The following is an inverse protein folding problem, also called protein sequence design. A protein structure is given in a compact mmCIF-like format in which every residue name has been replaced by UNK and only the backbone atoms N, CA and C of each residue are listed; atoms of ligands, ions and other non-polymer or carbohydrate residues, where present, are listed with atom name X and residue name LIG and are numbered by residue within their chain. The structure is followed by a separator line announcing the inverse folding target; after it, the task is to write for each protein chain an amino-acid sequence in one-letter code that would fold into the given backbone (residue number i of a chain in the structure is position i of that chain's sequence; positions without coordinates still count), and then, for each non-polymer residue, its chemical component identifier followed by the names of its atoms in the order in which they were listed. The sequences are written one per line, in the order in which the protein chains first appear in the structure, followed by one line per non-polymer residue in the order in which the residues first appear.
data_IF_043758514853
#
_entry.id   IF_043758514853
#
_cell.length_a   1.000
_cell.length_b   1.000
_cell.length_c   1.000
_cell.angle_alpha   90.00
_cell.angle_beta   90.00
_cell.angle_gamma   90.00
#
_symmetry.space_group_name_H-M   'P 1'
#
loop_
_entity.id
_entity.type
_entity.pdbx_description
1 polymer ?
#
# COMPACT_ATOMS: atom_id res chain seq x y z
N UNK A 1 -6.97 -3.92 -11.82
CA UNK A 1 -5.75 -2.68 -12.38
C UNK A 1 -5.77 -2.03 -10.45
N UNK A 2 -6.48 -1.49 -9.89
CA UNK A 2 -6.26 -0.47 -8.69
C UNK A 2 -4.93 -2.08 -7.81
N UNK A 3 -5.25 -3.15 -7.45
CA UNK A 3 -4.79 -4.07 -7.28
C UNK A 3 -3.00 -3.81 -7.34
N UNK A 4 -2.89 -4.25 -9.01
CA UNK A 4 -1.65 -3.87 -9.64
C UNK A 4 -0.84 -2.58 -9.44
N UNK A 5 -1.60 -1.42 -9.56
CA UNK A 5 -1.18 -0.44 -8.82
C UNK A 5 -0.17 -0.03 -7.49
N UNK A 6 -1.19 -0.46 -6.44
CA UNK A 6 -1.02 -0.91 -5.36
C UNK A 6 0.25 -1.25 -4.63
N UNK A 7 0.83 -2.54 -5.55
CA UNK A 7 1.90 -3.50 -5.37
C UNK A 7 2.64 -2.25 -5.81
N UNK A 8 2.34 -1.88 -7.54
CA UNK A 8 4.23 -1.00 -8.33
C UNK A 8 4.13 -0.03 -7.24
N UNK A 9 3.44 0.96 -6.56
CA UNK A 9 4.37 1.69 -5.97
C UNK A 9 4.06 1.55 -5.17
N UNK A 10 4.54 0.28 -4.18
CA UNK A 10 4.80 -0.10 -2.41
C UNK A 10 5.80 -1.00 -2.78
N UNK A 11 6.16 -1.67 -4.03
CA UNK A 11 7.45 -2.67 -4.33
C UNK A 11 8.36 -1.40 -4.29
N UNK A 12 9.57 -2.49 -3.85
CA UNK A 12 11.22 -1.54 -3.88
C UNK A 12 11.15 -1.32 -5.12
N UNK A 13 12.06 -0.49 -5.70
CA UNK A 13 12.07 0.36 -6.88
C UNK A 13 12.08 1.67 -7.69
N UNK A 14 12.02 1.84 -8.46
CA UNK A 14 11.35 2.76 -9.16
C UNK A 14 10.15 2.75 -9.76
N UNK A 15 9.19 3.31 -9.45
CA UNK A 15 8.06 2.76 -10.18
C UNK A 15 7.92 3.75 -11.53
N UNK A 16 7.10 2.56 -12.57
CA UNK A 16 7.13 3.45 -13.76
C UNK A 16 5.83 2.93 -14.52
N UNK A 17 5.16 3.71 -14.55
CA UNK A 17 3.82 3.93 -15.72
C UNK A 17 3.75 4.13 -17.23
N UNK A 18 2.84 3.27 -17.70
CA UNK A 18 3.09 3.25 -19.05
C UNK A 18 1.73 3.66 -19.68
N UNK A 19 2.05 4.93 -20.36
CA UNK A 19 0.92 5.66 -20.48
C UNK A 19 -0.46 5.17 -21.46
N UNK A 20 -1.10 5.59 -20.44
CA UNK A 20 -2.61 4.92 -20.49
C UNK A 20 -2.99 4.34 -19.85
N UNK A 21 -2.13 3.61 -18.75
CA UNK A 21 -2.38 2.01 -17.91
C UNK A 21 -3.43 3.65 -16.90
N UNK A 22 -2.83 4.80 -16.34
CA UNK A 22 -3.58 5.48 -15.24
C UNK A 22 -5.19 6.47 -15.79
N UNK A 23 -5.41 6.06 -17.16
CA UNK A 23 -6.64 6.49 -17.59
C UNK A 23 -7.48 5.15 -18.36
N UNK A 24 -7.43 4.04 -17.86
CA UNK A 24 -7.95 2.80 -18.30
C UNK A 24 -7.64 2.09 -20.08
N UNK A 25 -6.35 3.00 -20.21
CA UNK A 25 -6.44 2.20 -21.40
C UNK A 25 -6.37 0.50 -21.39
N UNK A 26 -7.09 -0.32 -22.26
CA UNK A 26 -6.62 -1.70 -22.38
C UNK A 26 -5.65 -1.71 -23.47
N UNK A 27 -5.18 -2.82 -23.87
CA UNK A 27 -4.53 -3.60 -25.04
C UNK A 27 -4.00 -4.96 -24.60
N UNK A 28 -3.90 -5.68 -25.60
CA UNK A 28 -3.58 -7.04 -25.64
C UNK A 28 -1.83 -6.91 -25.75
N UNK A 29 -1.25 -7.92 -27.48
CA UNK A 29 0.30 -7.66 -27.49
C UNK A 29 0.16 -6.90 -28.37
N UNK A 30 1.42 -6.43 -28.95
CA UNK A 30 2.01 -5.80 -29.66
C UNK A 30 1.00 -5.95 -31.24
N UNK A 31 0.44 -5.32 -31.58
CA UNK A 31 0.71 -3.31 -31.88
C UNK A 31 -0.65 -3.19 -31.08
N UNK A 32 -1.39 -3.73 -30.48
CA UNK A 32 -2.93 -3.51 -29.95
C UNK A 32 -2.26 -2.63 -28.44
N UNK A 33 -1.21 -3.03 -28.16
CA UNK A 33 -0.88 -2.42 -26.95
C UNK A 33 -0.48 -0.82 -26.79
N UNK A 34 -0.51 -0.25 -28.01
CA UNK A 34 0.05 1.20 -28.59
C UNK A 34 -1.27 2.04 -28.55
N UNK A 35 -2.25 1.93 -28.36
CA UNK A 35 -3.43 2.74 -28.30
C UNK A 35 -3.11 3.96 -28.03
N UNK A 36 -4.49 5.26 -29.51
CA UNK A 36 -4.01 6.14 -28.47
C UNK A 36 -4.53 6.94 -27.19
N UNK A 37 -3.80 7.52 -26.46
CA UNK A 37 -4.39 8.50 -25.20
C UNK A 37 -5.92 8.56 -25.54
N UNK A 38 -6.89 8.39 -24.33
CA UNK A 38 -8.74 8.45 -24.65
C UNK A 38 -8.63 9.75 -24.01
N UNK A 39 -8.19 11.32 -24.82
CA UNK A 39 -8.55 11.87 -25.03
C UNK A 39 -10.17 12.30 -24.25
N UNK A 40 -10.52 13.35 -23.70
CA UNK A 40 -11.90 13.16 -23.33
C UNK A 40 -12.51 11.93 -23.00
N UNK A 41 -12.24 10.79 -22.24
CA UNK A 41 -12.63 9.55 -22.11
C UNK A 41 -12.01 8.85 -21.29
N UNK A 42 -11.20 9.38 -20.52
CA UNK A 42 -10.47 8.73 -19.54
C UNK A 42 -10.96 8.54 -18.40
N UNK A 43 -10.54 7.52 -17.72
CA UNK A 43 -11.29 7.28 -16.47
C UNK A 43 -10.31 7.72 -15.45
N UNK A 44 -11.26 8.82 -15.00
CA UNK A 44 -11.13 9.70 -14.23
C UNK A 44 -10.57 9.35 -12.44
N UNK A 45 -11.64 8.54 -11.98
CA UNK A 45 -11.30 7.88 -10.91
C UNK A 45 -9.64 6.62 -10.79
N UNK A 46 -9.71 6.31 -12.22
CA UNK A 46 -8.05 5.55 -11.60
C UNK A 46 -7.01 6.53 -11.88
N UNK A 47 -7.26 7.73 -12.66
CA UNK A 47 -6.29 8.42 -12.88
C UNK A 47 -6.04 8.98 -11.38
N UNK A 48 -7.29 9.40 -10.95
CA UNK A 48 -7.17 9.97 -9.33
C UNK A 48 -6.11 8.98 -8.24
N UNK A 49 -6.78 7.52 -8.60
CA UNK A 49 -6.21 6.19 -7.78
C UNK A 49 -4.64 6.55 -7.64
N UNK A 50 -4.17 6.79 -8.88
CA UNK A 50 -2.66 6.73 -9.31
C UNK A 50 -2.23 8.32 -8.93
N UNK A 51 -2.88 9.24 -8.80
CA UNK A 51 -2.44 10.86 -7.94
C UNK A 51 -2.11 10.20 -6.79
N UNK A 52 -3.25 9.88 -5.66
CA UNK A 52 -2.94 9.07 -4.34
C UNK A 52 -2.23 8.26 -4.04
N UNK A 53 -1.81 6.97 -4.76
CA UNK A 53 -0.45 6.29 -4.88
C UNK A 53 0.71 6.46 -4.86
N UNK A 54 1.06 7.57 -5.76
CA UNK A 54 1.94 8.10 -6.25
C UNK A 54 2.13 9.18 -5.15
N UNK A 55 1.08 10.25 -4.47
CA UNK A 55 1.68 10.83 -3.04
C UNK A 55 1.74 10.07 -1.95
N UNK A 56 1.52 8.96 -1.50
CA UNK A 56 1.44 7.72 -0.85
C UNK A 56 3.36 7.60 -0.74
N UNK A 57 3.29 7.06 -1.91
CA UNK A 57 4.67 6.66 -2.76
C UNK A 57 6.20 7.29 -1.96
N UNK A 58 5.71 8.93 -2.42
CA UNK A 58 6.53 10.20 -2.23
C UNK A 58 6.84 10.55 -1.01
N UNK A 59 5.25 10.14 0.20
CA UNK A 59 5.40 10.54 1.06
C UNK A 59 5.90 9.80 2.21
N UNK A 60 6.07 8.37 1.82
CA UNK A 60 5.92 6.95 2.98
C UNK A 60 8.24 6.73 2.66
N UNK A 61 8.70 7.61 3.48
CA UNK A 61 10.24 7.51 3.36
C UNK A 61 11.00 5.41 3.38
N UNK A 62 10.18 5.12 4.16
CA UNK A 62 9.95 3.66 4.17
C UNK A 62 9.62 2.99 2.70
N UNK A 63 8.78 3.59 1.73
CA UNK A 63 8.73 3.14 0.73
C UNK A 63 9.67 3.28 -0.37
N UNK A 64 10.30 4.37 -0.53
CA UNK A 64 11.63 4.75 -1.13
C UNK A 64 12.65 4.21 -0.64
N UNK A 65 13.16 3.82 0.44
CA UNK A 65 14.85 3.45 1.01
C UNK A 65 14.69 2.02 1.85
N UNK A 66 13.73 1.73 2.42
CA UNK A 66 12.84 1.17 3.40
C UNK A 66 13.23 -0.15 3.14
N UNK A 67 13.50 -1.11 3.65
CA UNK A 67 13.94 -2.74 3.24
C UNK A 67 12.18 -3.50 3.57
N UNK A 68 12.33 -4.72 2.67
CA UNK A 68 10.99 -5.74 2.42
C UNK A 68 10.92 -6.70 3.01
N UNK A 69 9.72 -6.96 3.57
CA UNK A 69 9.91 -8.24 3.98
C UNK A 69 8.28 -8.63 4.00
N UNK A 70 8.17 -10.31 3.44
CA UNK A 70 6.98 -10.63 3.32
C UNK A 70 6.38 -11.13 5.01
N UNK A 71 5.17 -10.90 5.15
CA UNK A 71 4.45 -11.19 6.13
C UNK A 71 3.32 -12.57 6.08
N UNK A 72 2.70 -12.18 4.89
CA UNK A 72 1.52 -13.39 4.60
C UNK A 72 2.07 -13.94 2.96
N UNK A 73 1.97 -15.09 2.92
CA UNK A 73 1.95 -15.42 1.61
C UNK A 73 0.71 -16.93 1.32
N UNK A 74 -0.50 -16.38 0.78
CA UNK A 74 -1.46 -17.22 0.28
C UNK A 74 -1.80 -17.57 -0.90
N UNK A 75 -2.84 -18.49 -0.93
CA UNK A 75 -3.32 -18.58 -2.50
C UNK A 75 -4.04 -17.14 -2.71
N UNK A 76 -3.61 -16.46 -3.79
CA UNK A 76 -4.01 -15.36 -4.30
C UNK A 76 -4.36 -14.24 -3.06
N UNK A 77 -3.39 -14.47 -2.36
CA UNK A 77 -2.93 -13.31 -1.20
C UNK A 77 -1.59 -12.89 -1.00
N UNK A 78 -1.34 -12.04 -1.10
CA UNK A 78 0.20 -11.05 -0.69
C UNK A 78 0.23 -10.30 0.32
N UNK A 79 1.13 -10.17 1.55
CA UNK A 79 1.32 -9.45 2.50
C UNK A 79 2.84 -8.97 2.58
N UNK A 80 3.37 -7.77 2.41
CA UNK A 80 4.59 -7.70 2.54
C UNK A 80 4.30 -6.11 3.44
N UNK A 81 5.43 -5.72 4.08
CA UNK A 81 6.04 -4.73 4.79
C UNK A 81 6.92 -3.93 4.51
N UNK A 82 7.17 -2.50 3.88
CA UNK A 82 8.54 -1.83 3.89
C UNK A 82 8.48 -1.34 5.36
N UNK A 83 9.96 -0.74 5.66
CA UNK A 83 9.99 -0.68 6.90
C UNK A 83 11.30 0.11 6.94
N UNK A 84 11.23 1.61 7.76
CA UNK A 84 12.95 1.46 8.33
C UNK A 84 13.03 2.26 9.47
N UNK A 85 13.41 2.64 10.51
CA UNK A 85 13.57 2.89 11.68
C UNK A 85 12.65 4.22 12.25
N UNK A 86 12.01 4.88 11.18
CA UNK A 86 11.02 5.48 11.51
C UNK A 86 9.93 5.34 11.29
N UNK A 87 9.12 4.34 10.01
CA UNK A 87 8.24 4.23 10.20
C UNK A 87 8.31 2.82 9.11
N UNK A 88 6.59 1.99 9.55
CA UNK A 88 6.20 1.02 8.99
C UNK A 88 5.16 0.72 8.05
N UNK A 89 5.04 0.72 7.07
CA UNK A 89 3.96 0.55 5.79
C UNK A 89 3.93 -0.78 5.81
N UNK A 90 2.87 -1.44 6.14
CA UNK A 90 2.09 -2.75 5.90
C UNK A 90 1.27 -2.70 4.42
N UNK A 91 1.18 -3.70 3.63
CA UNK A 91 0.46 -3.96 2.63
C UNK A 91 -0.31 -5.35 2.26
N UNK A 92 -1.15 -4.90 2.36
CA UNK A 92 -2.16 -6.78 2.42
C UNK A 92 -2.61 -6.39 0.65
N UNK A 93 -3.42 -7.74 0.01
CA UNK A 93 -3.52 -7.35 -1.28
C UNK A 93 -4.33 -8.72 -1.30
N UNK A 94 -5.83 -8.91 -1.63
CA UNK A 94 -6.81 -9.98 -1.55
C UNK A 94 -6.97 -10.17 -2.88
N UNK A 95 -6.36 -11.10 -4.10
CA UNK A 95 -6.77 -11.24 -5.47
C UNK A 95 -7.95 -12.26 -5.71
N UNK A 96 -8.53 -12.45 -4.44
CA UNK A 96 -9.67 -13.98 -4.70
C UNK A 96 -10.95 -13.36 -5.15
N UNK A 97 -11.87 -14.23 -5.03
CA UNK A 97 -13.22 -13.95 -5.55
C UNK A 97 -13.65 -13.86 -4.27
N UNK A 98 -13.51 -14.24 -3.02
CA UNK A 98 -13.84 -14.49 -1.60
C UNK A 98 -13.00 -13.59 -0.57
N UNK A 99 -14.25 -12.46 0.39
CA UNK A 99 -13.50 -12.37 1.38
C UNK A 99 -12.18 -12.83 1.88
N UNK A 100 -11.32 -12.24 2.80
CA UNK A 100 -10.69 -13.26 3.19
C UNK A 100 -10.45 -12.07 4.85
N UNK A 101 -10.15 -13.02 5.72
CA UNK A 101 -9.66 -12.66 7.32
C UNK A 101 -8.13 -13.17 7.85
N UNK A 102 -7.38 -12.57 7.87
CA UNK A 102 -5.51 -12.57 8.57
C UNK A 102 -5.35 -12.11 9.72
N UNK A 103 -4.85 -12.91 10.34
CA UNK A 103 -3.74 -12.04 11.38
C UNK A 103 -2.38 -11.78 10.64
N UNK A 104 -2.12 -10.96 11.11
CA UNK A 104 -0.57 -10.54 10.34
C UNK A 104 0.10 -10.44 11.34
N UNK A 105 1.47 -10.95 11.67
CA UNK A 105 2.49 -10.35 12.88
C UNK A 105 3.43 -9.28 12.02
N UNK A 106 2.83 -8.17 12.69
CA UNK A 106 3.82 -6.65 12.35
C UNK A 106 5.04 -6.78 13.00
N UNK A 107 4.88 -7.29 14.24
CA UNK A 107 6.37 -6.42 14.93
C UNK A 107 7.49 -6.98 14.59
N UNK A 108 7.41 -8.16 13.29
CA UNK A 108 8.68 -8.58 12.23
C UNK A 108 9.14 -7.34 11.71
N UNK A 109 8.07 -5.93 11.80
CA UNK A 109 8.62 -4.96 10.70
C UNK A 109 9.01 -3.85 11.63
N UNK A 110 8.95 -4.17 12.76
CA UNK A 110 9.71 -3.33 13.68
C UNK A 110 8.41 -2.22 14.58
N UNK A 111 7.03 -2.97 14.03
CA UNK A 111 5.90 -2.00 14.62
C UNK A 111 5.91 -2.56 16.30
N UNK A 112 5.18 -1.33 16.90
CA UNK A 112 5.48 -1.70 18.63
C UNK A 112 4.29 -2.80 18.70
N UNK A 113 4.38 -3.57 20.00
CA UNK A 113 3.15 -4.75 20.22
C UNK A 113 2.14 -4.36 20.53
N UNK A 114 1.85 -2.87 21.21
CA UNK A 114 0.45 -2.35 21.58
C UNK A 114 0.67 -0.87 20.87
N UNK A 115 0.02 -0.50 19.42
CA UNK A 115 -0.24 0.37 18.75
C UNK A 115 -1.39 0.44 18.51
N UNK A 116 -1.65 1.18 17.11
CA UNK A 116 -2.55 1.25 16.13
C UNK A 116 -1.98 1.87 14.58
N UNK A 117 -2.18 0.96 13.56
CA UNK A 117 -1.33 1.51 12.16
C UNK A 117 -2.75 1.98 11.50
N UNK A 118 -2.44 3.26 10.54
CA UNK A 118 -3.52 4.21 10.07
C UNK A 118 -3.48 3.50 8.60
N UNK A 119 -4.74 3.41 8.10
CA UNK A 119 -5.53 3.21 6.76
C UNK A 119 -4.64 4.63 5.72
N UNK A 120 -3.84 4.64 5.12
CA UNK A 120 -3.58 5.48 4.12
C UNK A 120 -4.66 5.48 2.54
N UNK A 121 -4.87 4.07 2.10
CA UNK A 121 -5.83 3.91 1.11
C UNK A 121 -5.97 2.34 1.05
N UNK A 122 -7.31 2.22 1.04
CA UNK A 122 -7.92 0.79 0.53
C UNK A 122 -8.76 0.72 -0.57
N UNK A 123 -8.56 -0.40 -1.64
CA UNK A 123 -9.22 -0.07 -2.79
C UNK A 123 -9.74 -1.67 -2.79
N UNK A 124 -11.03 -1.63 -3.31
CA UNK A 124 -12.02 -3.05 -3.68
C UNK A 124 -12.36 -3.00 -5.06
N UNK A 125 -13.34 -4.23 -5.47
CA UNK A 125 -14.11 -3.78 -7.15
C UNK A 125 -14.55 -2.94 -7.58
N UNK A 126 -15.00 -2.12 -5.93
CA UNK A 126 -16.21 -1.00 -6.72
C UNK A 126 -15.50 0.59 -6.60
N UNK A 127 -14.21 0.60 -6.11
CA UNK A 127 -13.78 2.14 -5.63
C UNK A 127 -12.64 1.96 -5.00
N UNK A 128 -12.62 2.93 -4.64
CA UNK A 128 -10.96 2.76 -3.63
C UNK A 128 -11.46 4.24 -2.19
N UNK A 129 -10.53 4.22 -0.47
CA UNK A 129 -11.22 5.49 -0.07
C UNK A 129 -9.38 5.67 0.40
N UNK A 130 -9.64 6.54 0.71
CA UNK A 130 -8.03 7.34 1.50
C UNK A 130 -7.95 7.99 2.58
N UNK A 131 -9.94 7.42 3.17
CA UNK A 131 -10.24 7.71 4.77
C UNK A 131 -9.59 7.06 5.75
N UNK A 132 -8.85 7.96 6.45
CA UNK A 132 -7.35 7.38 7.51
C UNK A 132 -8.79 6.88 9.06
N UNK A 133 -8.41 5.27 9.08
CA UNK A 133 -9.08 4.11 9.85
C UNK A 133 -8.24 3.97 10.71
N UNK A 134 -8.11 3.52 11.91
CA UNK A 134 -6.81 3.28 12.90
C UNK A 134 -7.60 1.45 12.61
N UNK A 135 -6.45 1.02 12.78
CA UNK A 135 -6.40 -0.85 13.17
C UNK A 135 -4.96 -1.14 14.22
N UNK A 136 -6.04 -1.53 15.19
CA UNK A 136 -4.84 -1.87 16.30
C UNK A 136 -4.28 -3.21 16.26
N UNK A 137 -3.00 -2.76 16.67
CA UNK A 137 -2.13 -3.82 16.74
C UNK A 137 -1.94 -4.15 18.42
N UNK A 138 -2.20 -5.70 18.46
CA UNK A 138 -2.71 -5.70 19.96
C UNK A 138 -1.27 -7.55 19.86
N UNK A 139 -0.69 -7.50 21.05
CA UNK A 139 0.58 -8.61 21.23
C UNK A 139 1.30 -8.39 19.70
N UNK A 140 2.00 -7.25 18.93
CA UNK A 140 2.41 -7.32 18.00
C UNK A 140 1.75 -8.12 16.92
N UNK A 141 0.63 -8.19 16.66
CA UNK A 141 -0.40 -8.56 15.50
C UNK A 141 -1.52 -7.78 15.31
N UNK A 142 -1.83 -7.87 13.63
CA UNK A 142 -2.98 -6.96 13.69
C UNK A 142 -4.03 -7.93 12.19
N UNK A 143 -5.34 -7.91 12.86
CA UNK A 143 -6.30 -8.66 12.31
C UNK A 143 -6.76 -7.70 10.59
N UNK A 144 -6.50 -8.11 9.58
CA UNK A 144 -7.20 -7.76 8.27
C UNK A 144 -8.10 -8.18 7.64
N UNK A 145 -9.20 -7.93 7.90
CA UNK A 145 -10.29 -8.40 6.80
C UNK A 145 -10.86 -7.96 5.49
N UNK A 146 -10.65 -8.11 4.59
CA UNK A 146 -10.69 -7.33 3.08
C UNK A 146 -11.47 -8.27 2.17
N UNK A 147 -12.23 -7.57 1.42
CA UNK A 147 -13.24 -8.14 0.49
C UNK A 147 -12.59 -8.79 -0.37
N UNK A 148 -13.63 -9.11 -1.61
CA UNK A 148 -12.97 -10.18 -2.62
C UNK A 148 -11.89 -8.62 -3.46
N UNK A 149 -10.91 -8.98 -4.14
CA UNK A 149 -10.51 -8.46 -5.18
C UNK A 149 -10.05 -6.38 -4.56
N UNK A 150 -9.57 -6.79 -3.54
CA UNK A 150 -8.94 -5.62 -2.94
C UNK A 150 -7.71 -5.39 -1.81
N UNK A 151 -7.56 -4.21 -1.58
CA UNK A 151 -6.07 -4.11 -1.24
C UNK A 151 -6.00 -3.28 -0.09
N UNK A 152 -4.88 -2.93 0.70
CA UNK A 152 -4.81 -2.20 1.96
C UNK A 152 -3.82 -1.79 1.89
N UNK A 153 -2.74 -0.40 2.20
CA UNK A 153 -1.90 -0.07 2.72
C UNK A 153 -2.01 0.56 3.79
N UNK A 154 -1.40 0.01 4.74
CA UNK A 154 -1.28 0.72 6.84
C UNK A 154 -0.12 1.03 6.77
N UNK A 155 0.05 2.18 7.57
CA UNK A 155 1.51 3.24 8.10
C UNK A 155 1.32 3.22 9.58
N UNK A 156 2.22 2.61 10.11
CA UNK A 156 2.91 3.19 11.74
C UNK A 156 4.07 4.35 11.16
N UNK A 157 3.90 5.06 12.44
CA UNK A 157 5.48 6.20 12.24
C UNK A 157 5.53 5.85 13.78
N UNK A 158 6.62 5.90 14.22
CA UNK A 158 7.74 5.85 15.43
C UNK A 158 7.32 7.00 16.10
N UNK A 159 7.03 7.44 16.91
CA UNK A 159 7.16 8.87 17.59
C UNK A 159 8.07 8.96 18.41
N UNK A 160 8.94 10.35 17.38
CA UNK A 160 10.46 10.00 17.39
C UNK A 160 10.46 10.78 19.44
N UNK A 161 11.28 10.51 20.22
CA UNK A 161 11.57 10.58 21.36
C UNK A 161 12.57 12.10 21.15
N UNK A 162 11.94 12.67 21.31
CA UNK A 162 12.73 13.74 22.14
C UNK A 162 13.75 13.80 22.44
N UNK A 163 14.37 14.18 21.34
CA UNK A 163 16.16 14.24 22.18
C UNK A 163 16.09 14.85 23.71
N UNK A 164 16.10 14.61 24.68
CA UNK A 164 16.53 15.64 25.51
C UNK A 164 18.30 15.76 26.08
N UNK A 165 18.43 17.09 25.25
CA UNK A 165 20.02 17.28 25.23
C UNK A 165 20.24 17.58 26.75
N UNK A 166 20.58 16.30 27.35
CA UNK A 166 21.38 16.49 28.67
C UNK A 166 22.59 17.62 28.63
N UNK A 167 21.90 19.11 28.72
CA UNK A 167 23.41 19.92 29.05
C UNK A 167 24.18 19.48 30.21
N UNK A 168 25.71 19.00 30.16
CA UNK A 168 26.50 18.77 31.21
C UNK A 168 26.65 20.18 31.40
N UNK A 169 26.77 20.82 32.34
CA UNK A 169 27.33 22.17 32.85
C UNK A 169 29.17 21.48 33.35
#
# INVERSE_FOLDING_TARGET
MREAVLVQMTWPGAPTIYYGDEAGVCGFTDPDNRRTYPWGKEDKELIQFHKDMIHVHKTCQELLTGSLKHVVSDYNVIGYGRFNKDAQTLVVVNNNDSPMIKEVSVWELGVPRECAMEQLILTTKDGFTTKKTQFPVVSGRIVINLPPKSGIVLRHVNKQQGKKFLHFE
#
